data_IF_023377032815
#
_entry.id   IF_023377032815
#
_cell.length_a   1.000
_cell.length_b   1.000
_cell.length_c   1.000
_cell.angle_alpha   90.00
_cell.angle_beta   90.00
_cell.angle_gamma   90.00
#
_symmetry.space_group_name_H-M   'P 1'
#
loop_
_entity.id
_entity.type
_entity.pdbx_description
1 polymer ?
#
# COMPACT_ATOMS: atom_id res chain seq x y z
N UNK A 1 -13.89 3.38 -6.01
CA UNK A 1 -13.48 2.75 -7.09
C UNK A 1 -14.74 3.31 -8.03
N UNK A 2 -14.15 3.70 -9.46
CA UNK A 2 -14.76 4.19 -10.26
C UNK A 2 -16.14 3.36 -11.29
N UNK A 3 -17.27 4.54 -11.30
CA UNK A 3 -18.75 3.40 -12.01
C UNK A 3 -18.25 3.44 -13.30
N UNK A 4 -17.28 2.72 -13.97
CA UNK A 4 -17.21 2.55 -15.50
C UNK A 4 -18.34 2.13 -15.91
N UNK A 5 -18.45 2.04 -17.36
CA UNK A 5 -19.68 1.63 -18.05
C UNK A 5 -19.13 1.24 -19.60
N UNK A 6 -20.47 0.42 -20.76
CA UNK A 6 -19.71 -0.28 -21.51
C UNK A 6 -18.67 -0.75 -21.82
N UNK A 7 -17.84 -0.95 -22.63
CA UNK A 7 -16.42 -1.79 -22.76
C UNK A 7 -16.27 -1.95 -21.29
N UNK A 8 -15.78 -0.89 -20.67
CA UNK A 8 -15.07 -1.47 -19.17
C UNK A 8 -16.04 -1.97 -18.33
N UNK A 9 -17.40 -1.96 -18.26
CA UNK A 9 -18.05 -2.43 -17.55
C UNK A 9 -18.19 -4.16 -16.64
N UNK A 10 -17.48 -5.22 -17.53
CA UNK A 10 -16.87 -6.07 -16.87
C UNK A 10 -15.97 -5.85 -15.95
N UNK A 11 -15.22 -4.78 -16.16
CA UNK A 11 -14.25 -4.24 -15.33
C UNK A 11 -14.46 -3.73 -13.96
N UNK A 12 -15.57 -2.81 -14.03
CA UNK A 12 -16.05 -2.37 -12.70
C UNK A 12 -15.83 -3.37 -11.72
N UNK A 13 -15.76 -2.71 -10.40
CA UNK A 13 -15.65 -3.65 -9.05
C UNK A 13 -16.96 -3.71 -8.30
N UNK A 14 -17.56 -4.68 -7.91
CA UNK A 14 -19.02 -4.66 -7.60
C UNK A 14 -19.50 -3.95 -6.50
N UNK A 15 -18.52 -3.41 -5.72
CA UNK A 15 -18.70 -2.59 -4.57
C UNK A 15 -18.43 -0.82 -5.24
N UNK A 16 -18.32 -0.50 -6.42
CA UNK A 16 -18.21 0.78 -7.91
C UNK A 16 -19.15 1.80 -6.87
N UNK A 17 -18.77 2.97 -6.13
CA UNK A 17 -19.68 4.08 -6.64
C UNK A 17 -20.35 3.65 -7.43
N UNK A 18 -21.48 4.52 -7.54
CA UNK A 18 -22.50 5.19 -8.33
C UNK A 18 -22.51 6.46 -9.42
N UNK A 19 -22.56 6.53 -10.02
CA UNK A 19 -22.98 8.51 -10.97
C UNK A 19 -22.81 9.11 -10.15
N UNK A 20 -23.94 9.53 -9.56
CA UNK A 20 -24.62 10.39 -8.58
C UNK A 20 -23.84 10.19 -7.17
N UNK A 21 -23.46 9.23 -6.56
CA UNK A 21 -22.46 9.37 -5.93
C UNK A 21 -21.02 9.89 -6.04
N UNK A 22 -20.47 9.93 -6.82
CA UNK A 22 -19.12 10.08 -7.45
C UNK A 22 -19.45 12.03 -7.83
N UNK A 23 -20.69 12.43 -7.94
CA UNK A 23 -20.60 13.26 -8.32
C UNK A 23 -21.31 14.00 -7.08
N UNK A 24 -22.02 13.70 -6.11
CA UNK A 24 -22.26 13.90 -4.67
C UNK A 24 -20.58 14.44 -3.83
N UNK A 25 -19.80 13.43 -4.18
CA UNK A 25 -18.73 13.82 -3.67
C UNK A 25 -17.65 14.83 -4.34
N UNK A 26 -17.65 15.19 -5.75
CA UNK A 26 -17.67 16.21 -6.43
C UNK A 26 -18.05 17.59 -5.97
N UNK A 27 -19.40 17.02 -5.66
CA UNK A 27 -20.26 18.74 -5.44
C UNK A 27 -20.25 19.10 -3.57
N UNK A 28 -19.78 17.97 -2.83
CA UNK A 28 -18.85 18.82 -1.14
C UNK A 28 -17.79 18.97 -1.32
N UNK A 29 -17.02 18.29 -2.27
CA UNK A 29 -15.79 19.18 -2.50
C UNK A 29 -15.49 21.11 -2.97
N UNK A 30 -16.39 20.85 -3.61
CA UNK A 30 -16.52 22.84 -4.22
C UNK A 30 -17.08 23.39 -3.29
N UNK A 31 -18.06 22.40 -2.34
CA UNK A 31 -18.73 23.27 -1.27
C UNK A 31 -17.97 24.00 -0.05
N UNK A 32 -16.97 23.33 -0.10
CA UNK A 32 -15.60 23.52 0.50
C UNK A 32 -14.88 24.48 0.16
N UNK A 33 -14.68 24.62 -0.51
CA UNK A 33 -13.85 24.95 -1.59
C UNK A 33 -12.45 23.96 -2.21
N UNK A 34 -12.14 22.77 -2.18
CA UNK A 34 -11.09 21.74 -2.67
C UNK A 34 -11.91 21.64 -3.86
N UNK A 35 -10.52 21.71 -4.32
CA UNK A 35 -10.26 21.15 -5.97
C UNK A 35 -10.00 19.74 -6.11
N UNK A 36 -10.67 18.82 -7.07
CA UNK A 36 -10.15 17.76 -7.09
C UNK A 36 -9.20 17.18 -8.31
N UNK A 37 -8.37 16.39 -7.88
CA UNK A 37 -7.50 15.90 -9.15
C UNK A 37 -7.52 14.30 -8.86
N UNK A 38 -8.17 13.96 -9.98
CA UNK A 38 -8.01 12.17 -10.17
C UNK A 38 -7.12 12.01 -10.91
N UNK A 39 -6.42 10.54 -10.08
CA UNK A 39 -5.13 9.84 -10.69
C UNK A 39 -6.17 8.73 -11.08
N UNK A 40 -5.75 8.59 -12.44
CA UNK A 40 -5.59 7.16 -13.05
C UNK A 40 -4.50 6.48 -13.68
N UNK A 41 -4.24 5.24 -13.67
CA UNK A 41 -3.12 4.45 -14.05
C UNK A 41 -3.19 4.34 -15.44
N UNK A 42 -2.23 4.52 -16.34
CA UNK A 42 -2.05 4.62 -17.74
C UNK A 42 -1.10 3.15 -17.98
N UNK A 43 -0.49 3.33 -17.23
CA UNK A 43 1.27 2.21 -17.61
C UNK A 43 1.21 0.98 -16.66
N UNK A 44 1.71 1.57 -15.69
CA UNK A 44 1.59 0.06 -14.24
C UNK A 44 0.50 0.57 -13.56
N UNK A 45 0.27 -0.76 -12.57
CA UNK A 45 -0.62 -0.70 -11.24
C UNK A 45 -2.18 -0.86 -12.23
N UNK A 46 -2.36 -1.87 -13.40
CA UNK A 46 -3.63 -2.10 -14.18
C UNK A 46 -3.35 -3.29 -13.73
N UNK A 47 -3.11 -3.84 -12.29
CA UNK A 47 -3.54 -5.64 -12.29
C UNK A 47 -5.10 -5.84 -12.11
N UNK A 48 -5.76 -4.69 -11.59
CA UNK A 48 -7.30 -4.71 -11.47
C UNK A 48 -7.74 -4.74 -13.12
N UNK A 49 -7.41 -4.09 -14.28
CA UNK A 49 -7.82 -4.80 -15.06
C UNK A 49 -7.53 -6.25 -15.94
N UNK A 50 -5.93 -5.99 -15.82
CA UNK A 50 -5.35 -6.39 -16.88
C UNK A 50 -5.51 -8.68 -15.87
N UNK A 51 -5.55 -8.59 -14.63
CA UNK A 51 -5.66 -9.87 -14.10
C UNK A 51 -6.80 -10.74 -14.73
N UNK A 52 -7.80 -10.28 -15.62
CA UNK A 52 -9.02 -10.65 -15.98
C UNK A 52 -8.33 -11.55 -17.72
N UNK A 53 -8.52 -13.03 -18.09
CA UNK A 53 -8.21 -13.92 -18.70
C UNK A 53 -8.33 -13.16 -20.37
N UNK A 54 -9.24 -12.19 -20.37
CA UNK A 54 -9.97 -11.44 -21.55
C UNK A 54 -8.76 -10.53 -21.68
N UNK A 55 -8.45 -10.09 -20.38
CA UNK A 55 -7.56 -8.95 -21.05
C UNK A 55 -5.58 -9.17 -21.28
N UNK A 56 -5.50 -10.51 -21.17
CA UNK A 56 -4.13 -11.46 -21.02
C UNK A 56 -3.39 -10.73 -22.18
N UNK A 57 -3.77 -10.39 -23.47
CA UNK A 57 -3.31 -9.74 -24.85
C UNK A 57 -3.11 -8.18 -24.69
N UNK A 58 -3.48 -7.78 -23.96
CA UNK A 58 -3.13 -6.03 -23.51
C UNK A 58 -1.95 -5.99 -22.66
N UNK A 59 -0.98 -7.36 -21.67
CA UNK A 59 0.11 -7.12 -21.17
C UNK A 59 1.12 -6.95 -21.85
N UNK A 60 2.13 -6.68 -21.02
CA UNK A 60 3.44 -6.26 -21.15
C UNK A 60 4.40 -7.25 -21.60
N UNK A 61 3.83 -8.37 -20.19
CA UNK A 61 4.04 -9.91 -19.99
C UNK A 61 2.97 -10.28 -19.87
N UNK A 62 3.16 -11.46 -20.50
CA UNK A 62 2.05 -12.57 -20.54
C UNK A 62 1.96 -12.76 -18.70
N UNK A 63 2.72 -13.35 -17.97
CA UNK A 63 2.99 -13.43 -16.16
C UNK A 63 2.47 -12.55 -15.71
N UNK A 64 3.00 -11.42 -15.77
CA UNK A 64 2.63 -10.07 -15.16
C UNK A 64 1.65 -9.22 -14.84
N UNK A 65 0.36 -9.11 -14.77
CA UNK A 65 -0.54 -8.15 -14.75
C UNK A 65 -0.48 -6.79 -14.86
N UNK A 66 0.84 -6.20 -14.51
CA UNK A 66 1.43 -4.89 -13.94
C UNK A 66 1.03 -3.69 -14.76
N UNK A 67 1.53 -4.29 -16.34
CA UNK A 67 1.66 -3.22 -16.88
C UNK A 67 1.09 -3.80 -18.64
N UNK A 68 0.42 -2.53 -19.57
CA UNK A 68 0.11 -2.47 -20.44
C UNK A 68 1.32 -2.90 -21.52
N UNK A 69 1.39 -3.37 -22.69
CA UNK A 69 2.02 -3.51 -23.78
C UNK A 69 1.73 -2.24 -24.30
N UNK A 70 2.40 -1.13 -24.26
CA UNK A 70 2.29 0.23 -25.27
C UNK A 70 2.44 0.24 -26.96
N UNK A 71 2.84 -0.83 -27.16
CA UNK A 71 3.26 -1.34 -28.10
C UNK A 71 1.30 -1.66 -29.26
N UNK A 72 0.41 -2.00 -28.43
CA UNK A 72 -0.42 -2.78 -28.25
C UNK A 72 -1.82 -1.62 -28.92
N UNK A 73 -1.99 -1.35 -29.48
CA UNK A 73 -2.75 -0.12 -30.01
C UNK A 73 -4.68 -0.61 -29.24
N UNK A 74 -4.85 -1.87 -29.60
CA UNK A 74 -5.98 -1.75 -28.14
C UNK A 74 -5.36 -1.72 -26.43
N UNK A 75 -4.31 -2.01 -26.25
CA UNK A 75 -4.01 -1.47 -24.90
C UNK A 75 -3.84 -0.08 -24.68
N UNK A 76 -3.53 0.69 -25.89
CA UNK A 76 -3.89 2.46 -25.58
C UNK A 76 -5.18 2.77 -25.50
N UNK A 77 -5.86 1.83 -26.54
CA UNK A 77 -7.49 2.48 -26.66
C UNK A 77 -7.94 1.91 -25.21
N UNK A 78 -7.65 0.91 -24.54
CA UNK A 78 -8.62 0.57 -23.25
C UNK A 78 -7.94 1.77 -22.03
N UNK A 79 -6.79 2.19 -22.45
CA UNK A 79 -6.20 3.36 -21.25
C UNK A 79 -7.22 4.86 -21.49
N UNK A 80 -7.03 4.97 -22.75
CA UNK A 80 -7.59 6.04 -23.25
C UNK A 80 -9.39 6.14 -22.50
N UNK A 81 -10.07 4.81 -22.92
CA UNK A 81 -11.57 4.62 -22.31
C UNK A 81 -11.65 5.07 -20.84
N UNK A 82 -10.55 4.50 -20.47
CA UNK A 82 -10.31 5.00 -18.46
C UNK A 82 -9.90 6.54 -18.75
N UNK A 83 -9.52 7.14 -19.42
CA UNK A 83 -9.16 8.23 -19.29
C UNK A 83 -10.44 9.23 -19.35
N UNK A 84 -11.21 8.63 -20.05
CA UNK A 84 -12.43 9.68 -21.03
C UNK A 84 -13.54 9.38 -20.17
N UNK A 85 -13.65 7.90 -19.55
CA UNK A 85 -14.88 8.24 -18.70
C UNK A 85 -14.59 9.25 -16.93
N UNK A 86 -13.32 8.86 -16.50
CA UNK A 86 -12.89 9.50 -15.73
C UNK A 86 -13.20 10.70 -16.06
N UNK A 87 -12.41 11.69 -16.77
CA UNK A 87 -12.84 12.77 -17.28
C UNK A 87 -14.31 13.68 -17.60
N UNK A 88 -15.13 12.38 -18.09
CA UNK A 88 -16.17 12.90 -18.67
C UNK A 88 -16.98 13.03 -17.22
N UNK A 89 -16.78 12.43 -16.47
CA UNK A 89 -17.50 12.40 -14.86
C UNK A 89 -16.89 13.43 -13.95
N UNK A 90 -15.66 13.97 -14.04
CA UNK A 90 -15.14 15.30 -13.61
C UNK A 90 -15.68 16.32 -14.01
N UNK A 91 -15.67 16.51 -15.27
CA UNK A 91 -15.94 17.75 -16.06
C UNK A 91 -15.20 18.60 -15.97
N UNK A 92 -15.40 19.90 -16.18
CA UNK A 92 -14.49 21.56 -16.34
C UNK A 92 -14.10 21.91 -15.09
N UNK A 93 -14.77 21.29 -14.19
CA UNK A 93 -14.08 22.02 -12.60
C UNK A 93 -12.41 21.56 -12.11
N UNK A 94 -12.50 20.10 -12.85
CA UNK A 94 -10.63 19.55 -12.55
C UNK A 94 -9.96 20.90 -14.08
N UNK A 95 -8.65 21.29 -12.86
CA UNK A 95 -7.33 21.66 -13.85
C UNK A 95 -6.04 20.61 -14.46
N UNK A 96 -6.23 19.96 -13.69
CA UNK A 96 -5.34 18.43 -13.38
C UNK A 96 -6.03 17.19 -13.38
N UNK A 97 -4.67 16.45 -14.44
CA UNK A 97 -5.10 14.72 -13.78
C UNK A 97 -3.87 14.24 -14.05
N UNK A 98 -3.99 13.21 -12.46
CA UNK A 98 -2.54 12.70 -12.79
C UNK A 98 -2.77 11.14 -13.24
N UNK A 99 -1.79 10.63 -14.09
CA UNK A 99 -1.96 9.50 -15.16
C UNK A 99 -0.74 8.24 -14.57
N UNK A 100 -0.46 8.85 -13.33
CA UNK A 100 0.22 7.45 -12.58
C UNK A 100 1.48 7.52 -13.20
N UNK A 101 1.91 6.20 -13.74
CA UNK A 101 3.15 5.70 -14.78
C UNK A 101 4.34 5.62 -13.59
N UNK A 102 4.47 5.51 -12.56
CA UNK A 102 5.19 4.52 -11.35
C UNK A 102 5.25 3.29 -11.78
N UNK A 103 6.35 2.99 -10.97
CA UNK A 103 6.96 1.62 -11.10
C UNK A 103 6.92 0.33 -12.08
N UNK A 104 7.23 1.24 -13.71
CA UNK A 104 6.86 0.21 -14.49
C UNK A 104 8.53 -0.62 -14.58
N UNK A 105 8.79 -1.67 -14.18
CA UNK A 105 9.88 -1.92 -14.67
C UNK A 105 10.33 -3.14 -15.90
N UNK A 106 9.10 -3.64 -15.99
CA UNK A 106 8.93 -4.66 -17.21
C UNK A 106 8.48 -4.29 -18.19
N UNK A 107 9.10 -3.66 -19.52
CA UNK A 107 8.89 -3.06 -20.42
C UNK A 107 9.68 -2.86 -21.88
N UNK A 108 8.74 -3.27 -23.25
CA UNK A 108 9.92 -3.57 -24.36
C UNK A 108 10.22 -4.85 -24.18
N UNK A 109 9.81 -5.62 -23.52
CA UNK A 109 10.38 -7.22 -23.09
C UNK A 109 9.06 -7.95 -24.40
N UNK A 110 7.68 -7.99 -24.98
CA UNK A 110 6.98 -8.55 -25.67
C UNK A 110 7.53 -8.41 -26.98
N UNK A 111 6.81 -9.46 -28.10
CA UNK A 111 7.00 -9.56 -28.87
C UNK A 111 6.94 -8.05 -29.72
N UNK A 112 5.69 -7.31 -29.72
CA UNK A 112 5.40 -6.09 -30.32
C UNK A 112 6.12 -4.99 -29.91
N UNK A 113 6.38 -4.67 -28.25
CA UNK A 113 7.49 -4.02 -27.90
C UNK A 113 8.41 -4.41 -28.57
N UNK A 114 9.27 -5.54 -28.96
CA UNK A 114 10.87 -5.97 -29.72
C UNK A 114 10.58 -5.60 -30.83
N UNK A 115 9.74 -5.47 -31.55
CA UNK A 115 9.34 -5.14 -33.07
C UNK A 115 9.01 -4.01 -33.42
N UNK A 116 8.59 -2.97 -32.39
CA UNK A 116 8.52 -1.52 -32.86
C UNK A 116 9.63 -0.60 -31.95
N UNK A 117 10.36 -1.55 -31.20
CA UNK A 117 12.20 -0.59 -30.97
C UNK A 117 13.27 -1.13 -32.14
N UNK A 118 12.78 -2.17 -32.92
CA UNK A 118 13.93 -2.44 -33.63
C UNK A 118 13.61 -1.88 -34.92
N UNK A 119 11.73 -1.81 -35.66
CA UNK A 119 11.67 -1.00 -36.40
C UNK A 119 11.77 0.52 -37.23
N UNK A 120 11.66 1.05 -35.79
CA UNK A 120 11.73 2.41 -35.69
C UNK A 120 12.83 2.95 -34.65
N UNK A 121 13.95 1.95 -34.73
CA UNK A 121 14.83 2.65 -33.80
C UNK A 121 15.34 3.29 -32.52
N UNK A 122 14.24 2.49 -31.76
CA UNK A 122 13.91 3.23 -30.69
C UNK A 122 14.72 2.63 -29.42
N UNK A 123 14.92 3.47 -28.49
CA UNK A 123 15.82 3.17 -27.30
C UNK A 123 14.62 2.41 -26.46
N UNK A 124 15.20 1.83 -25.48
CA UNK A 124 13.90 0.76 -24.71
C UNK A 124 13.04 1.91 -23.93
N UNK A 125 13.45 3.08 -23.48
CA UNK A 125 12.87 4.46 -22.55
C UNK A 125 11.93 4.94 -23.21
N UNK A 126 12.11 4.97 -24.86
CA UNK A 126 11.26 5.37 -26.06
C UNK A 126 9.81 5.26 -25.80
N UNK A 127 9.66 3.84 -25.34
CA UNK A 127 8.23 3.08 -25.53
C UNK A 127 7.55 3.86 -24.22
N UNK A 128 8.30 4.34 -22.96
CA UNK A 128 7.36 4.55 -22.03
C UNK A 128 7.21 6.15 -21.97
N UNK A 129 8.28 6.85 -22.50
CA UNK A 129 7.87 8.37 -22.46
C UNK A 129 7.30 8.71 -24.35
N UNK A 130 7.27 7.94 -25.48
CA UNK A 130 6.42 8.19 -26.56
C UNK A 130 4.58 7.91 -25.62
N UNK A 131 4.17 6.84 -24.74
CA UNK A 131 3.20 6.82 -24.47
C UNK A 131 2.73 7.77 -24.15
N UNK A 132 3.78 8.59 -22.94
CA UNK A 132 2.51 9.15 -21.96
C UNK A 132 2.89 10.64 -22.20
N UNK A 133 3.74 10.79 -23.64
CA UNK A 133 3.43 12.05 -24.23
C UNK A 133 2.32 11.92 -25.22
N UNK A 134 2.39 11.18 -25.76
CA UNK A 134 1.21 11.18 -26.70
C UNK A 134 0.12 10.93 -25.44
N UNK A 135 -0.47 10.26 -24.61
CA UNK A 135 -1.07 10.50 -23.79
C UNK A 135 -1.52 11.87 -23.09
N UNK A 136 -0.75 12.84 -22.76
CA UNK A 136 -0.38 14.17 -22.49
C UNK A 136 -0.70 14.89 -23.47
N UNK A 137 -0.20 15.20 -24.89
CA UNK A 137 -1.20 15.80 -25.75
C UNK A 137 -2.42 15.52 -26.05
N UNK A 138 -3.36 14.36 -26.01
CA UNK A 138 -4.76 13.94 -26.11
C UNK A 138 -5.66 14.33 -25.00
N UNK A 139 -4.65 14.50 -24.02
CA UNK A 139 -5.35 14.88 -22.64
C UNK A 139 -5.51 16.72 -22.77
N UNK A 140 -4.91 16.97 -23.02
CA UNK A 140 -4.75 18.29 -23.56
C UNK A 140 -5.65 18.78 -24.76
N UNK A 141 -5.45 18.21 -26.10
CA UNK A 141 -6.55 18.61 -26.65
C UNK A 141 -7.72 18.16 -26.33
N UNK A 142 -7.98 17.06 -26.01
CA UNK A 142 -10.00 16.76 -26.02
C UNK A 142 -10.10 17.46 -24.53
N UNK A 143 -9.61 17.56 -23.36
CA UNK A 143 -10.39 18.09 -22.15
C UNK A 143 -9.08 19.20 -21.52
N UNK A 144 -8.06 19.84 -22.52
CA UNK A 144 -7.62 21.00 -22.13
C UNK A 144 -7.39 20.97 -20.66
N UNK A 145 -6.62 20.05 -19.83
CA UNK A 145 -6.13 19.51 -18.82
C UNK A 145 -4.82 19.42 -18.46
N UNK A 146 -4.49 19.50 -17.49
CA UNK A 146 -2.91 19.50 -16.94
C UNK A 146 -2.66 18.46 -16.64
N UNK A 147 -1.44 17.76 -17.16
CA UNK A 147 -1.12 16.28 -16.78
C UNK A 147 -0.01 16.07 -15.38
N UNK A 148 0.11 15.07 -14.24
CA UNK A 148 0.76 15.11 -13.20
C UNK A 148 1.32 13.53 -13.61
N UNK A 149 2.30 13.87 -13.40
CA UNK A 149 3.22 11.79 -13.49
C UNK A 149 3.94 11.79 -12.34
N UNK A 150 3.95 10.37 -11.64
CA UNK A 150 5.20 9.72 -10.83
C UNK A 150 6.45 10.31 -11.64
N UNK A 151 7.35 10.51 -10.39
CA UNK A 151 8.67 10.82 -10.98
C UNK A 151 9.45 9.75 -11.09
N UNK A 152 9.40 9.02 -10.10
CA UNK A 152 10.60 7.95 -10.52
C UNK A 152 10.99 6.95 -11.61
N UNK A 153 10.18 7.01 -12.42
CA UNK A 153 10.47 6.68 -14.01
C UNK A 153 10.72 7.41 -14.75
N UNK A 154 10.87 8.94 -14.66
CA UNK A 154 11.62 10.20 -15.46
C UNK A 154 12.74 10.07 -14.62
N UNK A 155 12.92 9.91 -13.91
CA UNK A 155 14.42 10.41 -12.70
C UNK A 155 15.69 8.95 -13.60
N UNK A 156 14.94 7.92 -13.95
CA UNK A 156 16.11 6.57 -14.20
C UNK A 156 16.35 7.24 -15.71
N UNK A 157 15.50 7.76 -16.49
CA UNK A 157 15.85 7.96 -17.68
C UNK A 157 16.32 9.37 -17.95
N UNK A 158 17.37 9.39 -19.44
CA UNK A 158 18.02 10.66 -20.00
C UNK A 158 17.74 11.56 -20.15
N UNK A 159 18.24 12.54 -19.69
CA UNK A 159 17.88 13.88 -20.44
C UNK A 159 17.23 14.13 -21.62
N UNK A 160 18.01 13.97 -22.69
CA UNK A 160 18.23 13.78 -24.27
C UNK A 160 16.87 13.09 -24.70
N UNK A 161 16.57 12.38 -23.76
CA UNK A 161 15.01 11.33 -24.30
C UNK A 161 14.07 12.10 -23.62
N UNK A 162 13.71 12.74 -22.50
CA UNK A 162 12.88 13.69 -22.09
C UNK A 162 12.58 14.79 -22.57
N UNK A 163 13.97 15.22 -23.48
CA UNK A 163 13.77 16.20 -24.56
C UNK A 163 13.24 15.70 -26.23
N UNK A 164 13.97 14.69 -26.50
CA UNK A 164 12.91 13.90 -27.53
C UNK A 164 11.26 14.29 -27.87
N UNK A 165 11.02 13.61 -26.68
CA UNK A 165 9.54 13.39 -26.04
C UNK A 165 8.65 14.82 -25.65
N UNK A 166 9.87 15.43 -25.55
CA UNK A 166 9.29 17.27 -24.90
C UNK A 166 8.36 17.17 -23.57
N UNK A 167 8.59 16.21 -22.95
CA UNK A 167 8.37 15.99 -21.70
C UNK A 167 8.19 17.25 -20.39
N UNK A 168 9.12 18.00 -20.73
CA UNK A 168 9.16 19.07 -19.83
C UNK A 168 7.86 20.05 -20.08
N UNK A 169 7.61 20.35 -21.14
CA UNK A 169 6.54 20.45 -21.63
C UNK A 169 4.91 19.97 -21.83
N UNK A 170 5.38 18.47 -21.58
CA UNK A 170 3.68 17.72 -21.59
C UNK A 170 3.39 17.74 -19.87
N UNK A 171 4.19 17.34 -18.86
CA UNK A 171 3.74 16.81 -17.71
C UNK A 171 4.40 17.67 -16.47
N UNK A 172 4.04 17.68 -15.65
CA UNK A 172 4.67 18.64 -14.27
C UNK A 172 4.88 16.81 -13.47
N UNK A 173 6.32 16.40 -12.80
CA UNK A 173 6.15 15.76 -12.09
C UNK A 173 5.92 15.53 -11.10
N UNK A 174 5.77 14.24 -10.15
CA UNK A 174 5.29 14.56 -8.92
C UNK A 174 6.28 13.54 -8.36
N UNK A 175 7.21 14.15 -7.61
CA UNK A 175 8.60 13.35 -6.77
C UNK A 175 8.06 13.18 -5.13
N UNK A 176 8.10 11.84 -5.22
CA UNK A 176 7.43 11.13 -4.02
C UNK A 176 8.47 10.29 -3.37
N UNK A 177 8.23 10.35 -1.95
CA UNK A 177 9.28 10.00 -1.28
C UNK A 177 8.72 9.83 0.17
N UNK A 178 9.03 8.50 0.94
CA UNK A 178 8.09 8.61 2.29
C UNK A 178 9.42 8.36 2.83
N UNK A 179 10.37 8.45 2.97
CA UNK A 179 11.68 8.24 4.03
C UNK A 179 11.24 9.00 4.79
N UNK A 180 11.86 8.89 6.59
CA UNK A 180 12.58 9.92 7.26
C UNK A 180 13.34 10.45 6.84
N UNK A 181 14.48 10.54 6.38
CA UNK A 181 15.39 11.34 5.89
C UNK A 181 15.13 11.09 4.38
N UNK A 182 15.37 12.15 3.76
CA UNK A 182 15.12 12.61 2.36
C UNK A 182 16.36 12.38 1.30
N UNK A 183 17.34 13.14 2.39
CA UNK A 183 18.55 14.19 1.60
C UNK A 183 19.81 12.81 0.89
N UNK A 184 19.17 11.16 1.21
CA UNK A 184 19.38 9.80 1.05
C UNK A 184 19.03 9.58 -0.70
N UNK A 185 17.51 9.77 -0.76
CA UNK A 185 16.61 9.52 -1.41
C UNK A 185 17.03 10.90 -2.83
N UNK A 186 16.79 11.80 -2.48
CA UNK A 186 16.35 13.16 -2.90
C UNK A 186 17.28 13.80 -3.21
N UNK A 187 18.65 13.71 -3.59
CA UNK A 187 19.69 14.48 -3.79
C UNK A 187 19.71 15.59 -4.35
N UNK A 188 20.65 16.51 -3.97
CA UNK A 188 20.88 18.01 -4.91
C UNK A 188 20.59 17.83 -6.61
N UNK A 189 21.64 16.70 -7.06
CA UNK A 189 21.83 16.71 -8.54
C UNK A 189 20.38 16.42 -8.98
N UNK A 190 19.77 15.75 -8.55
CA UNK A 190 18.50 15.65 -8.64
C UNK A 190 17.38 16.62 -9.13
N UNK A 191 17.38 17.52 -8.73
CA UNK A 191 16.72 18.90 -8.52
C UNK A 191 17.25 19.70 -10.04
N UNK A 192 18.36 19.82 -9.71
CA UNK A 192 19.00 20.61 -10.31
C UNK A 192 18.92 19.95 -12.11
N UNK A 193 18.85 18.40 -12.24
CA UNK A 193 18.57 17.98 -13.28
C UNK A 193 17.04 18.41 -13.70
N UNK A 194 16.30 17.90 -12.79
CA UNK A 194 14.60 18.33 -13.02
C UNK A 194 14.66 19.46 -13.84
N UNK A 195 15.41 20.78 -13.00
CA UNK A 195 15.10 22.48 -12.76
C UNK A 195 15.22 22.72 -14.85
N UNK A 196 16.25 21.83 -15.45
CA UNK A 196 16.82 21.66 -16.74
C UNK A 196 15.58 21.28 -17.48
N UNK A 197 14.82 20.63 -17.31
CA UNK A 197 13.74 19.85 -18.26
C UNK A 197 12.60 20.46 -17.67
N UNK A 198 11.96 20.52 -16.66
CA UNK A 198 11.21 20.65 -15.83
C UNK A 198 10.12 22.52 -15.72
N UNK A 199 9.63 23.32 -15.45
CA UNK A 199 9.26 24.06 -15.15
C UNK A 199 8.64 24.25 -13.54
N UNK A 200 7.62 23.08 -13.73
CA UNK A 200 6.92 23.45 -12.21
C UNK A 200 7.03 21.54 -11.55
N UNK A 201 6.83 21.51 -10.56
CA UNK A 201 6.82 19.99 -9.66
C UNK A 201 6.12 20.41 -8.78
N UNK A 202 5.80 19.13 -7.87
CA UNK A 202 4.70 18.60 -6.93
C UNK A 202 5.69 17.93 -5.90
N UNK A 203 5.58 17.84 -4.87
CA UNK A 203 5.95 17.16 -3.48
C UNK A 203 5.34 16.35 -3.09
N UNK A 204 5.52 14.62 -3.11
CA UNK A 204 4.31 13.84 -2.65
C UNK A 204 5.11 12.81 -1.16
N UNK A 205 4.58 13.73 0.32
CA UNK A 205 4.89 12.44 1.39
C UNK A 205 3.45 11.49 1.54
N UNK A 206 3.38 11.03 2.76
CA UNK A 206 2.36 9.75 3.30
C UNK A 206 2.11 10.23 4.57
N UNK A 207 0.64 10.35 4.85
CA UNK A 207 0.23 9.99 6.31
C UNK A 207 -0.45 8.79 6.31
N UNK A 208 -0.30 7.31 6.06
CA UNK A 208 -1.04 6.69 5.66
C UNK A 208 -0.16 5.41 4.22
N UNK A 209 0.13 4.40 4.97
CA UNK A 209 0.10 2.93 4.08
C UNK A 209 1.40 3.08 3.21
N UNK A 210 2.50 4.00 4.01
CA UNK A 210 3.80 3.95 3.85
C UNK A 210 4.85 3.38 4.52
N UNK A 211 4.35 2.88 5.78
CA UNK A 211 5.40 1.70 6.42
C UNK A 211 4.98 0.67 6.78
N UNK A 212 4.88 -0.15 5.60
CA UNK A 212 4.90 -1.85 5.46
C UNK A 212 3.43 -1.97 5.24
N UNK A 213 3.48 -3.46 3.89
CA UNK A 213 2.50 -3.84 3.82
C UNK A 213 1.31 -4.78 4.32
N UNK A 214 1.94 -5.01 5.47
CA UNK A 214 1.02 -5.39 6.72
C UNK A 214 0.72 -4.72 7.67
N UNK A 215 1.26 -3.44 7.73
CA UNK A 215 1.12 -2.53 9.11
C UNK A 215 -0.36 -2.02 8.74
N UNK A 216 -1.18 -2.34 9.98
CA UNK A 216 -2.41 -1.82 10.50
C UNK A 216 -3.15 -0.50 11.17
N UNK A 217 -1.55 -0.57 12.28
CA UNK A 217 -2.25 0.48 12.85
C UNK A 217 -0.82 1.77 12.69
N UNK A 218 -1.11 2.85 12.77
CA UNK A 218 -0.28 4.33 12.42
C UNK A 218 1.05 4.47 13.17
N UNK A 219 2.27 4.66 12.52
CA UNK A 219 2.62 5.14 13.13
C UNK A 219 3.44 6.90 12.66
N UNK A 220 2.78 7.66 13.79
CA UNK A 220 2.52 8.88 13.94
C UNK A 220 4.57 9.58 13.87
N UNK A 221 4.85 9.23 14.42
CA UNK A 221 6.33 9.63 14.44
C UNK A 221 6.97 9.59 13.13
N UNK A 222 7.19 8.67 12.52
CA UNK A 222 7.79 8.35 11.30
C UNK A 222 7.20 9.07 9.74
N UNK A 223 5.87 9.46 9.95
CA UNK A 223 4.81 10.03 8.58
C UNK A 223 5.72 11.87 9.46
N UNK A 224 4.97 11.92 10.92
CA UNK A 224 5.86 13.71 10.57
C UNK A 224 6.79 13.79 10.41
N UNK A 225 8.14 13.10 10.84
CA UNK A 225 9.26 12.75 10.50
C UNK A 225 10.00 13.25 9.08
N UNK A 226 8.97 12.29 7.81
CA UNK A 226 8.58 12.00 6.64
C UNK A 226 8.30 13.73 6.07
N UNK A 227 7.55 14.44 6.93
CA UNK A 227 6.89 15.61 6.33
C UNK A 227 7.62 16.86 6.94
N UNK A 228 8.50 17.02 7.93
CA UNK A 228 9.37 17.75 8.45
C UNK A 228 10.79 17.77 7.18
N UNK A 229 10.98 16.88 6.63
CA UNK A 229 12.62 15.81 5.67
C UNK A 229 11.74 16.38 4.43
N UNK A 230 10.62 17.01 3.94
CA UNK A 230 10.47 17.75 2.95
C UNK A 230 10.13 19.17 2.99
N UNK A 231 9.38 19.59 3.93
CA UNK A 231 10.54 21.35 4.60
C UNK A 231 11.56 21.50 4.59
N UNK A 232 12.39 20.41 5.26
CA UNK A 232 13.70 20.32 5.07
C UNK A 232 14.45 20.51 3.43
N UNK A 233 14.09 19.59 2.86
CA UNK A 233 14.25 19.59 1.45
C UNK A 233 13.85 20.62 0.75
N UNK A 234 12.73 21.48 0.52
CA UNK A 234 12.35 22.58 0.05
C UNK A 234 12.70 23.74 0.17
N UNK A 235 13.39 23.93 1.54
CA UNK A 235 14.16 25.06 2.64
C UNK A 235 15.69 24.87 1.96
N UNK A 236 15.95 24.04 1.80
CA UNK A 236 17.57 23.36 0.90
C UNK A 236 17.29 23.98 -1.00
N UNK A 237 16.56 24.03 -1.59
CA UNK A 237 16.43 24.24 -2.61
C UNK A 237 16.57 25.67 -2.81
N UNK A 238 15.30 26.06 -1.83
CA UNK A 238 15.26 28.26 -2.10
C UNK A 238 16.47 28.28 -1.44
N UNK A 239 17.83 27.79 -0.88
CA UNK A 239 18.97 28.40 -0.22
C UNK A 239 19.95 28.29 -1.64
N UNK A 240 19.94 26.88 -2.45
CA UNK A 240 20.77 26.58 -3.42
C UNK A 240 20.70 27.32 -4.51
N UNK A 241 19.25 28.20 -4.57
CA UNK A 241 19.02 28.81 -5.54
C UNK A 241 18.05 28.15 -7.26
N UNK A 242 17.62 27.00 -6.74
CA UNK A 242 16.83 26.10 -7.65
C UNK A 242 16.01 26.67 -8.14
N UNK A 243 15.78 26.89 -9.46
CA UNK A 243 14.95 27.69 -10.40
C UNK A 243 13.35 26.66 -10.70
N UNK A 244 13.24 25.30 -9.96
CA UNK A 244 12.20 24.69 -9.92
C UNK A 244 10.74 25.13 -8.88
N UNK A 245 10.02 25.42 -9.98
CA UNK A 245 8.93 25.89 -9.02
C UNK A 245 8.07 24.65 -8.22
N UNK A 246 7.79 24.75 -7.27
CA UNK A 246 6.79 23.70 -6.17
C UNK A 246 5.37 24.18 -6.06
N UNK A 247 4.70 23.69 -6.92
CA UNK A 247 2.83 23.96 -7.29
C UNK A 247 2.64 23.32 -5.90
N UNK A 248 3.25 22.30 -5.24
CA UNK A 248 2.26 21.93 -3.88
C UNK A 248 2.85 20.73 -3.60
N UNK A 249 2.61 20.26 -2.24
CA UNK A 249 2.70 18.98 -1.72
C UNK A 249 1.33 17.97 -1.48
N UNK A 250 1.96 17.22 -1.84
CA UNK A 250 0.39 15.77 -2.10
C UNK A 250 0.83 15.40 -0.69
N UNK A 251 -0.21 14.87 0.14
CA UNK A 251 -0.19 13.92 1.49
C UNK A 251 -0.47 12.78 0.94
N UNK A 252 0.13 11.34 0.76
CA UNK A 252 -0.92 10.41 -0.01
C UNK A 252 -0.86 9.20 1.18
N UNK A 253 -2.03 8.27 1.02
CA UNK A 253 -2.71 7.72 2.16
C UNK A 253 -2.82 6.51 1.31
N UNK A 254 -1.44 5.67 0.66
CA UNK A 254 -2.29 4.58 0.29
C UNK A 254 -2.82 3.38 1.02
N UNK A 255 -3.86 2.56 0.66
CA UNK A 255 -4.73 1.44 1.33
C UNK A 255 -3.46 -0.10 0.76
N UNK A 256 -2.95 -0.43 0.22
CA UNK A 256 -2.15 -1.41 -0.40
C UNK A 256 -0.91 -1.17 -1.10
N UNK A 257 -0.21 -1.76 -1.15
CA UNK A 257 0.83 -1.81 -1.82
C UNK A 257 0.71 -2.19 -3.26
N UNK A 258 0.24 -3.07 -3.56
CA UNK A 258 -0.08 -3.49 -4.81
C UNK A 258 -1.62 -3.93 -4.94
N UNK A 259 -2.42 -4.47 -6.12
CA UNK A 259 -3.60 -5.02 -6.09
C UNK A 259 -3.78 -6.56 -5.04
N UNK A 260 -2.55 -7.20 -5.29
CA UNK A 260 -2.89 -8.84 -4.72
C UNK A 260 -2.48 -8.42 -3.08
N UNK A 261 -1.78 -7.33 -2.61
CA UNK A 261 -1.25 -7.12 -1.28
C UNK A 261 -2.69 -6.89 -0.67
N UNK A 262 -2.27 -7.58 0.69
CA UNK A 262 -3.48 -7.12 1.79
C UNK A 262 -3.64 -5.93 2.48
N UNK A 263 -5.25 -5.43 2.54
CA UNK A 263 -5.20 -4.01 3.28
C UNK A 263 -3.93 -3.92 4.40
N UNK A 264 -2.89 -2.93 4.11
CA UNK A 264 -2.52 -1.64 4.94
C UNK A 264 -3.49 -0.78 5.95
N UNK A 265 -3.10 0.19 7.00
CA UNK A 265 -3.41 0.75 7.47
C UNK A 265 -4.78 1.79 6.90
N UNK A 266 -5.84 1.47 7.83
CA UNK A 266 -7.40 1.68 7.21
C UNK A 266 -6.81 3.26 7.73
N UNK A 267 -8.17 3.99 6.67
CA UNK A 267 -8.02 5.83 6.78
C UNK A 267 -8.55 6.01 8.31
N UNK A 268 -9.41 5.49 9.17
CA UNK A 268 -9.58 5.98 10.69
C UNK A 268 -7.66 6.26 11.60
N UNK A 269 -7.06 4.36 11.28
CA UNK A 269 -5.87 5.05 11.84
C UNK A 269 -5.39 5.90 11.52
N UNK A 270 -4.91 6.36 10.31
CA UNK A 270 -4.14 7.50 9.66
C UNK A 270 -4.68 9.21 9.81
N UNK A 271 -5.92 9.29 10.54
CA UNK A 271 -6.61 10.62 10.79
C UNK A 271 -5.72 11.66 12.00
N UNK A 272 -4.94 11.05 12.74
CA UNK A 272 -4.05 11.97 13.46
C UNK A 272 -2.83 12.27 12.78
N UNK A 273 -2.44 10.93 12.53
CA UNK A 273 -1.48 11.76 11.20
C UNK A 273 -1.61 12.62 10.22
N UNK A 274 -2.93 12.67 9.79
CA UNK A 274 -3.30 13.68 8.71
C UNK A 274 -3.08 15.03 9.49
N UNK A 275 -3.80 14.85 10.30
CA UNK A 275 -4.25 16.35 10.80
C UNK A 275 -2.88 16.66 11.61
N UNK A 276 -2.16 16.03 12.26
CA UNK A 276 -0.58 16.61 12.40
C UNK A 276 -0.02 17.14 11.38
N UNK A 277 0.34 16.23 10.33
CA UNK A 277 0.79 16.54 9.23
C UNK A 277 0.76 17.43 8.64
N UNK A 278 -0.69 17.69 8.29
CA UNK A 278 -1.19 19.35 7.86
C UNK A 278 -0.71 20.61 8.09
N UNK A 279 -0.86 20.42 9.49
CA UNK A 279 -0.50 21.65 10.59
C UNK A 279 0.74 22.30 10.73
N UNK A 280 1.51 20.89 10.93
CA UNK A 280 2.87 21.18 10.54
C UNK A 280 3.47 21.70 9.26
N UNK A 281 2.94 21.20 7.76
CA UNK A 281 3.68 22.06 7.11
C UNK A 281 2.90 23.13 7.07
N UNK A 282 1.74 23.60 7.22
CA UNK A 282 1.19 25.08 7.39
C UNK A 282 1.87 25.93 8.26
N UNK A 283 2.32 25.47 9.49
CA UNK A 283 3.14 26.04 10.08
C UNK A 283 4.34 26.62 10.39
N UNK A 284 5.09 25.51 9.35
CA UNK A 284 6.28 25.34 8.38
C UNK A 284 7.22 24.70 9.76
N UNK A 285 6.67 23.88 10.50
CA UNK A 285 7.85 23.21 11.70
C UNK A 285 6.65 22.40 12.63
N UNK A 286 7.23 21.63 13.26
CA UNK A 286 6.51 20.74 14.40
C UNK A 286 6.60 21.66 15.75
N UNK A 287 5.91 22.44 16.72
CA UNK A 287 6.15 22.91 17.92
C UNK A 287 4.73 22.16 18.91
N UNK A 288 4.62 22.79 20.22
CA UNK A 288 3.61 22.50 20.87
C UNK A 288 2.35 23.12 20.32
N UNK A 289 2.23 24.04 19.59
CA UNK A 289 1.54 24.72 18.94
C UNK A 289 0.57 23.88 17.69
N UNK A 290 1.12 22.92 17.08
CA UNK A 290 0.80 22.18 16.06
C UNK A 290 -0.12 21.07 16.94
N UNK A 291 0.59 20.66 18.58
CA UNK A 291 -0.39 19.94 18.98
C UNK A 291 -1.59 19.83 19.74
N UNK A 292 -1.53 21.33 20.24
CA UNK A 292 -2.50 21.78 20.66
C UNK A 292 -3.79 22.27 19.72
N UNK A 293 -3.23 22.50 18.24
CA UNK A 293 -4.28 22.62 17.09
C UNK A 293 -4.46 21.35 16.49
N UNK A 294 -3.54 20.27 16.35
CA UNK A 294 -4.09 18.94 16.24
C UNK A 294 -5.39 18.18 17.26
N UNK A 295 -4.89 18.65 18.47
CA UNK A 295 -6.35 17.59 19.44
C UNK A 295 -7.20 18.78 19.25
N UNK A 296 -7.11 19.88 18.97
CA UNK A 296 -8.59 20.96 19.18
C UNK A 296 -9.64 20.05 17.90
N UNK A 297 -8.65 19.90 16.62
CA UNK A 297 -9.17 19.41 15.15
C UNK A 297 -9.85 18.19 15.29
N UNK A 298 -9.63 17.36 15.97
CA UNK A 298 -9.44 15.95 16.43
C UNK A 298 -10.89 15.99 17.49
N UNK A 299 -10.65 16.68 17.76
CA UNK A 299 -11.47 17.18 19.18
C UNK A 299 -11.48 15.83 20.55
N UNK A 300 -10.12 16.38 20.48
CA UNK A 300 -9.54 15.10 22.07
C UNK A 300 -9.30 16.21 22.97
N UNK A 301 -8.88 15.31 23.69
CA UNK A 301 -8.47 16.47 25.63
C UNK A 301 -6.74 16.48 25.47
N UNK A 302 -6.07 15.54 24.41
CA UNK A 302 -4.64 15.75 24.23
C UNK A 302 -4.19 15.28 23.36
N UNK A 303 -3.09 16.16 22.36
CA UNK A 303 -2.64 15.00 21.45
C UNK A 303 -0.72 15.16 21.52
N UNK A 304 -0.63 14.35 21.25
CA UNK A 304 1.43 13.77 21.42
C UNK A 304 1.43 12.66 20.29
N UNK A 305 2.37 13.12 19.82
CA UNK A 305 2.93 12.00 18.26
C UNK A 305 3.03 11.12 19.38
N UNK A 306 3.89 10.37 20.25
CA UNK A 306 4.13 8.97 20.67
C UNK A 306 2.80 8.56 21.81
N UNK A 307 1.80 9.51 21.71
CA UNK A 307 0.71 9.36 22.60
C UNK A 307 -0.67 8.38 21.76
N UNK A 308 -0.97 7.19 22.86
CA UNK A 308 -1.86 6.69 22.27
C UNK A 308 -3.36 7.47 22.64
N UNK A 309 -4.28 8.12 22.22
CA UNK A 309 -5.67 8.66 21.89
C UNK A 309 -6.46 8.00 22.44
N UNK A 310 -6.82 8.65 23.89
CA UNK A 310 -8.00 8.06 24.75
C UNK A 310 -9.64 8.31 24.85
N UNK A 311 -9.68 10.01 24.20
CA UNK A 311 -10.46 10.73 23.77
C UNK A 311 -10.98 11.42 22.96
N UNK A 312 -11.20 11.82 21.67
CA UNK A 312 -11.61 12.24 20.44
C UNK A 312 -12.81 12.05 20.02
N UNK A 313 -13.09 12.94 19.07
CA UNK A 313 -14.44 12.89 18.43
C UNK A 313 -14.77 12.85 16.91
N UNK A 314 -13.29 12.85 16.03
CA UNK A 314 -13.25 12.13 14.58
C UNK A 314 -13.72 11.36 14.46
N UNK A 315 -14.50 11.48 13.02
CA UNK A 315 -14.88 10.61 12.23
C UNK A 315 -14.33 9.07 12.53
N UNK A 316 -14.65 7.77 13.05
CA UNK A 316 -13.93 6.75 12.83
C UNK A 316 -12.73 6.64 14.25
N UNK A 317 -12.87 7.38 15.39
CA UNK A 317 -12.36 7.00 16.56
C UNK A 317 -12.69 5.65 17.56
N UNK A 318 -13.61 5.06 16.98
CA UNK A 318 -13.85 4.31 17.78
C UNK A 318 -13.18 2.88 16.80
N UNK A 319 -12.84 2.64 15.63
CA UNK A 319 -11.82 2.15 14.76
C UNK A 319 -10.37 2.33 15.37
N UNK A 320 -10.01 3.59 15.74
CA UNK A 320 -9.02 3.70 16.22
C UNK A 320 -8.76 3.44 17.20
N UNK A 321 -9.56 3.39 17.80
CA UNK A 321 -9.47 2.76 20.12
C UNK A 321 -9.50 1.78 19.53
N UNK A 322 -10.30 0.52 18.56
CA UNK A 322 -10.09 -0.72 18.66
C UNK A 322 -9.11 -1.51 18.01
N UNK A 323 -8.43 -0.18 17.51
CA UNK A 323 -7.31 -0.98 16.57
C UNK A 323 -5.72 -1.04 17.33
N UNK A 324 -5.83 0.44 18.32
CA UNK A 324 -5.06 0.49 19.17
C UNK A 324 -4.84 -0.70 20.27
N UNK A 325 -6.36 -1.22 21.04
CA UNK A 325 -6.30 -2.13 21.79
C UNK A 325 -6.06 -3.84 21.21
N UNK A 326 -6.28 -3.92 19.51
CA UNK A 326 -5.63 -5.11 19.21
C UNK A 326 -4.01 -4.86 18.90
N UNK A 327 -3.92 -3.97 19.00
CA UNK A 327 -2.05 -3.54 18.99
C UNK A 327 -1.46 -4.35 20.06
N UNK A 328 -2.38 -3.54 21.55
CA UNK A 328 -1.50 -3.61 23.32
C UNK A 328 -2.14 -5.32 23.70
N UNK A 329 -2.86 -6.02 22.62
CA UNK A 329 -3.01 -7.32 23.06
C UNK A 329 -2.23 -8.43 22.31
N UNK A 330 -1.76 -8.11 21.35
CA UNK A 330 -0.78 -8.53 20.23
C UNK A 330 0.19 -8.25 20.80
N UNK A 331 0.92 -7.43 21.20
CA UNK A 331 2.01 -7.21 21.79
C UNK A 331 1.81 -8.14 23.43
N UNK A 332 1.21 -7.25 24.14
CA UNK A 332 0.99 -8.41 25.53
C UNK A 332 0.62 -9.78 25.49
N UNK A 333 0.36 -10.41 24.03
CA UNK A 333 0.16 -11.73 24.02
C UNK A 333 2.06 -12.30 24.00
N UNK A 334 2.35 -11.65 22.88
CA UNK A 334 3.83 -12.11 22.27
C UNK A 334 4.83 -12.03 23.93
N UNK A 335 4.80 -11.32 24.83
CA UNK A 335 5.19 -11.00 25.97
C UNK A 335 4.97 -12.03 27.13
N UNK A 336 3.64 -11.53 27.37
CA UNK A 336 3.08 -12.33 28.33
C UNK A 336 2.86 -13.91 28.41
N UNK A 337 2.65 -14.46 27.36
CA UNK A 337 2.50 -16.11 26.23
C UNK A 337 3.57 -16.33 25.45
N UNK A 338 3.68 -16.01 25.01
CA UNK A 338 4.62 -16.95 23.54
C UNK A 338 5.94 -17.13 23.48
N UNK A 339 6.40 -15.56 24.57
CA UNK A 339 7.90 -15.44 24.48
C UNK A 339 8.34 -16.41 26.06
N UNK A 340 7.38 -16.72 27.03
CA UNK A 340 7.99 -17.24 27.95
C UNK A 340 8.38 -18.52 27.66
N UNK A 341 9.15 -18.66 28.40
CA UNK A 341 9.76 -20.47 28.75
C UNK A 341 9.24 -21.62 28.79
N UNK A 342 8.37 -21.23 29.75
CA UNK A 342 7.22 -21.90 30.50
C UNK A 342 6.12 -22.53 28.18
N UNK A 343 5.71 -21.31 27.73
CA UNK A 343 5.17 -21.68 26.71
C UNK A 343 5.73 -22.23 25.79
N UNK A 344 7.07 -22.18 25.71
CA UNK A 344 8.12 -22.82 24.62
C UNK A 344 8.39 -23.92 24.95
N UNK A 345 8.09 -24.30 26.29
CA UNK A 345 8.39 -25.75 26.92
C UNK A 345 7.18 -26.92 26.61
N UNK A 346 6.15 -26.87 27.06
CA UNK A 346 4.98 -26.86 26.80
C UNK A 346 3.27 -27.03 26.06
N UNK A 347 4.07 -25.69 25.59
CA UNK A 347 2.88 -25.21 25.05
C UNK A 347 2.78 -25.18 23.32
N UNK A 348 4.31 -25.26 22.70
CA UNK A 348 4.88 -25.52 21.31
C UNK A 348 4.21 -26.01 20.45
N UNK A 349 4.60 -26.27 19.14
CA UNK A 349 4.19 -26.37 18.06
C UNK A 349 4.24 -28.61 18.16
N UNK A 350 5.22 -28.82 18.40
CA UNK A 350 5.87 -30.25 18.79
C UNK A 350 4.68 -30.83 19.90
N UNK A 351 4.54 -30.42 21.08
CA UNK A 351 3.56 -30.61 21.89
C UNK A 351 1.86 -30.87 21.69
N UNK A 352 1.64 -29.81 20.72
CA UNK A 352 0.35 -29.58 20.18
C UNK A 352 0.24 -30.79 19.04
N UNK A 353 1.22 -31.17 18.43
CA UNK A 353 0.93 -32.73 17.01
C UNK A 353 0.60 -33.26 17.45
N UNK A 354 1.44 -33.49 18.55
CA UNK A 354 1.94 -35.05 19.68
C UNK A 354 0.64 -35.34 20.38
N UNK A 355 0.21 -34.15 20.84
CA UNK A 355 -0.97 -34.75 22.37
C UNK A 355 0.44 -34.85 23.90
N UNK A 356 1.14 -34.35 23.31
CA UNK A 356 2.09 -34.45 24.56
C UNK A 356 2.67 -33.30 25.58
N UNK A 357 2.51 -32.92 26.22
CA UNK A 357 2.88 -31.97 27.57
C UNK A 357 2.45 -32.77 29.00
N UNK A 358 3.02 -31.85 30.00
CA UNK A 358 2.88 -31.86 31.23
C UNK A 358 1.74 -30.92 32.19
N UNK A 359 0.85 -31.95 32.02
CA UNK A 359 -0.64 -31.51 32.53
C UNK A 359 -0.36 -30.78 33.63
N UNK A 360 0.81 -30.94 34.87
CA UNK A 360 1.06 -30.20 36.02
C UNK A 360 1.31 -28.33 35.33
N UNK A 361 2.32 -28.58 34.15
CA UNK A 361 2.84 -27.40 33.89
C UNK A 361 1.57 -26.52 33.42
N UNK A 362 0.63 -27.03 32.58
CA UNK A 362 -0.28 -26.54 31.50
C UNK A 362 -1.50 -26.14 32.41
N UNK A 363 -1.64 -26.51 33.86
CA UNK A 363 -2.45 -25.88 34.89
C UNK A 363 -2.63 -24.28 35.13
N UNK A 364 -1.24 -23.54 35.09
CA UNK A 364 -0.78 -22.33 34.99
C UNK A 364 -1.33 -21.63 34.03
N UNK A 365 -0.87 -22.49 32.50
CA UNK A 365 -0.72 -21.89 31.05
C UNK A 365 -1.87 -21.42 30.82
N UNK A 366 -2.71 -22.52 30.97
CA UNK A 366 -4.61 -23.25 30.11
C UNK A 366 -5.29 -21.76 30.46
N UNK A 367 -5.29 -21.25 32.24
CA UNK A 367 -6.12 -20.18 31.95
C UNK A 367 -5.77 -18.84 31.47
N UNK A 368 -4.43 -18.43 31.38
CA UNK A 368 -4.21 -17.37 30.38
C UNK A 368 -4.73 -17.59 29.32
N UNK A 369 -4.20 -18.62 28.30
CA UNK A 369 -4.93 -18.97 27.09
C UNK A 369 -6.40 -18.79 27.27
N UNK A 370 -7.43 -19.54 27.85
CA UNK A 370 -8.62 -18.92 27.85
C UNK A 370 -9.17 -17.38 28.38
N UNK A 371 -8.75 -16.64 28.77
CA UNK A 371 -8.76 -15.94 29.52
C UNK A 371 -8.51 -14.36 27.80
N UNK A 372 -7.27 -15.32 26.92
CA UNK A 372 -7.49 -14.30 25.99
C UNK A 372 -7.83 -14.53 24.78
N UNK A 373 -9.16 -16.48 24.98
CA UNK A 373 -10.24 -16.62 23.58
C UNK A 373 -11.38 -15.80 24.17
N UNK A 374 -11.71 -15.17 25.74
CA UNK A 374 -13.05 -15.02 26.19
C UNK A 374 -13.04 -13.05 25.38
N UNK A 375 -11.20 -12.42 25.66
CA UNK A 375 -11.33 -11.25 25.27
C UNK A 375 -11.58 -10.88 23.81
N UNK A 376 -10.84 -12.18 22.91
CA UNK A 376 -11.31 -11.65 21.41
C UNK A 376 -12.57 -12.26 20.85
N UNK A 377 -13.18 -13.47 21.88
CA UNK A 377 -14.71 -13.12 21.67
C UNK A 377 -15.14 -11.95 21.36
N UNK A 378 -15.20 -11.27 23.02
CA UNK A 378 -15.88 -9.80 23.22
C UNK A 378 -15.51 -8.40 22.30
N UNK A 379 -14.26 -9.03 22.20
CA UNK A 379 -13.92 -7.68 21.13
C UNK A 379 -14.37 -7.23 19.72
N UNK A 380 -14.64 -8.59 19.50
CA UNK A 380 -14.78 -9.01 17.85
C UNK A 380 -15.83 -8.34 17.04
N UNK A 381 -17.41 -8.70 17.60
CA UNK A 381 -18.30 -7.93 17.62
C UNK A 381 -18.44 -6.55 17.24
N UNK A 382 -18.26 -5.93 18.57
CA UNK A 382 -18.36 -4.33 18.82
C UNK A 382 -17.19 -3.99 17.49
N UNK A 383 -16.09 -4.47 17.12
CA UNK A 383 -15.39 -3.86 16.28
C UNK A 383 -15.81 -4.03 15.04
N UNK A 384 -16.23 -4.98 14.53
CA UNK A 384 -16.59 -5.57 13.17
C UNK A 384 -18.01 -4.46 12.65
N UNK A 385 -18.59 -4.00 13.79
CA UNK A 385 -20.17 -3.52 13.81
C UNK A 385 -19.36 -2.22 13.52
N UNK A 386 -18.31 -1.42 14.08
CA UNK A 386 -17.87 -0.13 13.50
C UNK A 386 -17.32 -0.28 11.86
N UNK A 387 -16.49 -1.21 11.79
CA UNK A 387 -15.81 -1.13 10.43
C UNK A 387 -16.95 -1.10 9.58
N UNK A 388 -18.09 -2.00 9.74
CA UNK A 388 -19.24 -1.71 8.42
C UNK A 388 -20.03 -0.55 8.41
N UNK A 389 -19.90 0.39 9.53
CA UNK A 389 -20.01 1.82 9.63
C UNK A 389 -19.86 3.02 8.84
N UNK A 390 -18.63 2.34 8.54
CA UNK A 390 -17.83 3.22 7.33
C UNK A 390 -17.52 2.23 5.93
N UNK A 391 -17.19 1.03 6.46
CA UNK A 391 -16.42 0.52 5.36
C UNK A 391 -17.74 -0.68 5.17
N UNK A 392 -17.09 -0.91 3.44
CA UNK A 392 -17.91 -2.27 3.45
C UNK A 392 -17.58 -3.38 3.71
N UNK A 393 -18.41 -4.53 3.92
CA UNK A 393 -18.29 -5.81 4.78
C UNK A 393 -17.01 -6.43 4.38
N UNK A 394 -16.76 -6.11 2.83
CA UNK A 394 -15.67 -7.02 2.05
C UNK A 394 -14.31 -6.04 2.96
N UNK A 395 -13.73 -5.25 3.31
CA UNK A 395 -12.67 -4.51 3.86
C UNK A 395 -12.98 -5.08 5.32
N UNK A 396 -14.32 -4.86 6.08
CA UNK A 396 -14.17 -5.49 7.70
C UNK A 396 -13.86 -7.18 7.50
N UNK A 397 -14.38 -8.24 6.63
CA UNK A 397 -14.00 -9.29 6.39
C UNK A 397 -12.43 -9.54 6.39
N UNK A 398 -11.96 -8.92 5.67
CA UNK A 398 -10.52 -8.72 5.04
C UNK A 398 -9.64 -8.72 6.35
N UNK A 399 -9.64 -7.36 6.79
CA UNK A 399 -8.89 -6.99 7.98
C UNK A 399 -8.91 -8.07 9.33
N UNK A 400 -9.93 -8.80 9.10
CA UNK A 400 -10.22 -9.73 10.22
C UNK A 400 -9.30 -10.99 10.11
N UNK A 401 -9.34 -10.98 8.42
CA UNK A 401 -9.16 -12.48 8.47
C UNK A 401 -7.76 -12.46 8.54
N UNK A 402 -7.07 -11.30 8.20
CA UNK A 402 -5.50 -11.12 8.27
C UNK A 402 -5.08 -10.66 9.55
N UNK A 403 -5.50 -9.73 10.56
CA UNK A 403 -5.25 -9.08 11.47
C UNK A 403 -5.71 -9.81 12.77
N UNK A 404 -6.73 -10.37 12.80
CA UNK A 404 -7.58 -10.84 13.89
C UNK A 404 -7.68 -12.49 13.87
N UNK A 405 -8.06 -13.12 12.97
CA UNK A 405 -8.59 -14.36 13.17
C UNK A 405 -7.09 -15.63 13.08
N UNK A 406 -5.89 -15.36 12.67
CA UNK A 406 -4.97 -16.52 12.85
C UNK A 406 -4.67 -16.27 13.91
N UNK A 407 -4.09 -15.14 14.98
CA UNK A 407 -4.24 -14.91 16.87
C UNK A 407 -5.16 -15.80 17.63
N UNK A 408 -6.70 -15.32 16.73
CA UNK A 408 -7.54 -16.56 17.64
C UNK A 408 -8.26 -17.68 17.40
N UNK A 409 -7.18 -18.25 15.68
CA UNK A 409 -7.50 -19.66 15.35
C UNK A 409 -6.31 -20.06 16.66
N UNK A 410 -5.30 -19.91 16.73
CA UNK A 410 -4.28 -20.62 17.24
C UNK A 410 -4.40 -20.62 18.87
N UNK A 411 -4.75 -19.44 19.18
CA UNK A 411 -5.28 -19.32 20.73
C UNK A 411 -6.71 -20.47 20.90
N UNK A 412 -7.37 -20.33 20.23
CA UNK A 412 -8.57 -21.88 20.00
C UNK A 412 -7.87 -23.11 19.77
N UNK A 413 -6.63 -23.34 19.26
CA UNK A 413 -6.21 -24.64 18.75
C UNK A 413 -5.32 -25.12 20.32
N UNK A 414 -4.61 -23.65 20.77
CA UNK A 414 -4.33 -24.06 22.08
C UNK A 414 -4.93 -24.43 23.33
N UNK A 415 -6.19 -23.55 23.26
CA UNK A 415 -7.20 -24.28 23.81
C UNK A 415 -8.24 -25.33 23.82
N UNK A 416 -8.14 -25.86 23.05
CA UNK A 416 -8.16 -27.46 22.63
C UNK A 416 -7.10 -28.31 23.43
N UNK A 417 -5.92 -27.80 22.97
CA UNK A 417 -4.97 -28.60 23.30
C UNK A 417 -4.79 -28.58 25.01
N UNK A 418 -5.32 -27.48 25.31
CA UNK A 418 -5.05 -27.86 27.16
C UNK A 418 -6.40 -29.37 27.35
N UNK A 419 -7.67 -28.85 26.68
CA UNK A 419 -8.66 -30.18 27.19
C UNK A 419 -8.14 -31.30 26.36
N UNK A 420 -7.53 -32.04 25.95
CA UNK A 420 -6.86 -33.06 25.31
C UNK A 420 -6.12 -33.41 26.70
N UNK A 421 -5.35 -32.60 26.77
CA UNK A 421 -4.08 -32.94 27.55
C UNK A 421 -4.64 -33.13 28.95
N UNK A 422 -5.65 -32.57 29.30
CA UNK A 422 -6.08 -32.78 31.04
C UNK A 422 -7.22 -33.94 30.96
N UNK A 423 -7.77 -34.11 29.74
CA UNK A 423 -8.58 -35.70 29.66
C UNK A 423 -7.72 -37.02 29.18
N UNK A 424 -6.29 -36.72 29.04
CA UNK A 424 -5.75 -37.98 28.97
C UNK A 424 -5.62 -38.69 30.62
N UNK A 425 -5.39 -40.17 30.39
CA UNK A 425 -4.94 -40.72 31.83
C UNK A 425 -3.74 -41.43 31.42
N UNK A 426 -3.38 -41.11 29.80
CA UNK A 426 -2.07 -41.97 30.08
C UNK A 426 -1.28 -41.35 28.89
N UNK A 427 0.42 -42.14 28.56
CA UNK A 427 1.17 -40.79 27.33
C UNK A 427 1.90 -42.08 27.00
N UNK A 428 1.87 -42.02 25.41
CA UNK A 428 2.35 -42.95 24.74
C UNK A 428 3.75 -43.07 25.45
N UNK A 429 4.69 -44.10 25.20
CA UNK A 429 5.95 -44.46 25.64
C UNK A 429 6.98 -43.63 25.03
N UNK A 430 6.78 -43.46 23.58
CA UNK A 430 6.89 -42.49 22.65
C UNK A 430 5.94 -41.49 22.17
N UNK A 431 6.29 -40.05 21.96
CA UNK A 431 5.20 -39.63 21.32
C UNK A 431 5.19 -38.90 19.97
N UNK A 432 6.49 -39.22 19.53
CA UNK A 432 6.25 -39.38 18.07
C UNK A 432 6.72 -40.60 17.20
N UNK A 433 6.27 -40.64 16.11
CA UNK A 433 7.48 -41.70 15.80
C UNK A 433 8.36 -41.24 14.65
N UNK A 434 9.92 -42.22 15.13
CA UNK A 434 10.82 -41.71 14.55
C UNK A 434 10.79 -42.73 12.90
N UNK A 435 10.93 -41.73 12.09
CA UNK A 435 10.59 -42.04 10.50
C UNK A 435 12.57 -41.79 11.16
N UNK A 436 12.62 -43.93 10.66
CA UNK A 436 13.98 -43.73 10.44
C UNK A 436 14.11 -43.51 9.14
N UNK A 437 14.81 -42.42 8.54
CA UNK A 437 15.58 -41.98 7.35
C UNK A 437 16.02 -43.74 6.93
N UNK A 438 15.81 -44.80 5.99
CA UNK A 438 16.54 -45.63 5.56
C UNK A 438 17.79 -45.64 4.41
N UNK A 439 18.55 -45.06 5.03
CA UNK A 439 19.82 -45.17 4.18
C UNK A 439 20.37 -46.43 4.00
N UNK A 440 19.42 -46.87 3.02
CA UNK A 440 19.45 -48.16 2.68
C UNK A 440 19.58 -47.38 0.92
N UNK A 441 21.00 -47.43 0.22
CA UNK A 441 21.08 -47.19 -1.22
C UNK A 441 20.09 -48.27 -1.85
N UNK A 442 19.61 -47.97 -2.94
CA UNK A 442 19.86 -48.34 -4.26
C UNK A 442 19.76 -47.37 -5.41
N UNK A 443 21.16 -48.21 -5.89
CA UNK A 443 21.24 -47.31 -7.29
C UNK A 443 20.63 -48.06 -8.10
N UNK A 444 19.61 -47.77 -8.79
CA UNK A 444 18.92 -47.97 -10.00
C UNK A 444 17.81 -47.26 -10.52
N UNK A 445 17.94 -46.25 -11.26
CA UNK A 445 16.97 -45.77 -12.24
C UNK A 445 17.16 -44.09 -12.15
N UNK A 446 18.18 -43.77 -13.68
CA UNK A 446 18.25 -42.74 -14.10
C UNK A 446 17.24 -41.83 -14.84
N UNK A 447 16.03 -41.27 -14.49
CA UNK A 447 16.11 -40.32 -15.50
C UNK A 447 15.84 -38.72 -15.06
N UNK A 448 16.44 -38.10 -15.73
CA UNK A 448 16.90 -36.77 -15.97
C UNK A 448 15.39 -35.88 -15.04
N UNK A 449 15.70 -34.96 -14.37
CA UNK A 449 15.09 -33.55 -14.72
C UNK A 449 15.37 -32.72 -12.85
N UNK A 450 15.88 -31.42 -13.36
CA UNK A 450 16.09 -30.79 -11.84
C UNK A 450 16.81 -30.51 -10.83
N UNK A 451 18.34 -30.28 -11.68
CA UNK A 451 19.44 -29.45 -11.21
C UNK A 451 18.81 -28.10 -12.09
N UNK A 452 18.12 -26.89 -10.96
CA UNK A 452 18.10 -25.81 -11.43
C UNK A 452 16.85 -25.21 -10.17
N UNK A 453 17.43 -24.63 -8.76
CA UNK A 453 16.79 -23.55 -8.12
C UNK A 453 17.02 -23.57 -6.76
N UNK A 454 18.74 -23.58 -6.39
CA UNK A 454 19.33 -23.01 -5.37
C UNK A 454 20.70 -22.02 -5.84
N UNK A 455 20.18 -20.74 -6.57
CA UNK A 455 21.02 -19.84 -6.65
C UNK A 455 20.01 -18.41 -6.75
N UNK A 456 19.17 -17.63 -6.07
CA UNK A 456 18.13 -16.71 -5.79
C UNK A 456 17.23 -16.51 -4.92
N UNK A 457 18.58 -16.42 -3.62
CA UNK A 457 17.93 -15.45 -2.30
C UNK A 457 19.14 -15.00 -1.72
N UNK A 458 19.50 -13.52 -2.64
CA UNK A 458 19.91 -12.77 -1.56
C UNK A 458 19.87 -11.40 -2.45
N UNK A 459 19.89 -10.49 -2.33
CA UNK A 459 19.56 -8.65 -2.78
C UNK A 459 18.10 -8.84 -3.54
N UNK A 460 17.43 -8.54 -2.57
CA UNK A 460 16.29 -6.71 -2.50
C UNK A 460 16.42 -6.60 -0.97
N UNK A 461 17.26 -5.93 -0.64
CA UNK A 461 16.58 -4.63 0.31
C UNK A 461 17.44 -3.23 -0.71
N UNK A 462 16.61 -2.70 -0.84
CA UNK A 462 16.59 -0.99 -1.11
C UNK A 462 15.45 -0.63 -1.75
#
# INVERSE_FOLDING_TARGET
MFPFEGDLEPLKNRNAYTKAEVESILGWAREVGLHVIPLVQVLGHLEWVLKHAEMVELRENVIFPQAVCVSNPNATRLVRLIIDQVLALHGDDVEYIHIGADEVYQYGECARCVENLYSRQLERQDLILEHIANLSIYIRSEFNKRVLVWHDMLNVMEEKSLEKWSLGDLVEPVVWAYAENLEEYLPLELWKRFERIFKHVWGASAFKGADGPSRYYSNVNHYLMNHLSWQKQMNTLVKEKVKLNFRGIILTGWQRYDHFAILCELLPVGIPTLAVGLATLRAGGYDSRVDELTARVLGCDSFSVDTTLLSCTFPGFGIYSSVEQLKAVLADLDESLYSKHEFQGWMNEFSIRNNYSSAQKLVELCPQVRWRVNWFQGFAAPFKTQLNEMFIPNTAAEFFAVYVEPTVAHLQKLANFCKRIFAMSSFPRRPFPLQRHSTTGNTSGMSQEGEDHANMMLLRSQ
#
